data_IF_743682712414
#
_entry.id   IF_743682712414
#
_cell.length_a   1.000
_cell.length_b   1.000
_cell.length_c   1.000
_cell.angle_alpha   90.00
_cell.angle_beta   90.00
_cell.angle_gamma   90.00
#
_symmetry.space_group_name_H-M   'P 1'
#
loop_
_entity.id
_entity.type
_entity.pdbx_description
1 polymer ?
#
# COMPACT_ATOMS: atom_id res chain seq x y z
N UNK A 1 -17.22 21.98 15.30
CA UNK A 1 -17.02 22.93 14.67
C UNK A 1 -16.31 24.04 15.04
N UNK A 2 -14.92 24.07 14.34
CA UNK A 2 -14.70 23.04 13.01
C UNK A 2 -13.11 23.25 12.60
N UNK A 3 -12.70 22.10 13.22
CA UNK A 3 -11.30 21.66 13.01
C UNK A 3 -10.36 22.63 11.82
N UNK A 4 -11.36 22.40 10.66
CA UNK A 4 -11.06 22.96 9.52
C UNK A 4 -11.06 23.98 9.56
N UNK A 5 -12.03 24.83 10.14
CA UNK A 5 -12.67 26.14 9.62
C UNK A 5 -11.67 27.07 10.82
N UNK A 6 -11.29 26.49 11.92
CA UNK A 6 -10.22 26.93 12.56
C UNK A 6 -9.12 27.15 12.12
N UNK A 7 -8.77 25.50 11.37
CA UNK A 7 -7.30 25.32 10.48
C UNK A 7 -7.40 26.87 9.71
N UNK A 8 -8.29 26.75 8.90
CA UNK A 8 -8.18 28.13 7.73
C UNK A 8 -8.13 29.27 7.93
N UNK A 9 -8.83 29.60 9.31
CA UNK A 9 -8.33 31.22 9.74
C UNK A 9 -7.22 31.29 10.74
N UNK A 10 -5.95 29.68 10.93
CA UNK A 10 -5.05 29.90 11.52
C UNK A 10 -3.92 29.40 10.73
N UNK A 11 -4.01 28.84 9.59
CA UNK A 11 -2.06 28.56 8.93
C UNK A 11 -2.00 27.01 8.65
N UNK A 12 -3.30 26.38 9.18
CA UNK A 12 -3.44 24.93 8.80
C UNK A 12 -2.79 24.17 10.35
N UNK A 13 -2.26 25.21 11.24
CA UNK A 13 -1.28 25.06 12.25
C UNK A 13 -2.31 24.02 13.05
N UNK A 14 -3.61 24.40 13.53
CA UNK A 14 -4.27 23.55 14.54
C UNK A 14 -4.56 21.85 13.60
N UNK A 15 -4.56 21.54 12.30
CA UNK A 15 -4.63 20.49 11.93
C UNK A 15 -3.60 19.37 12.19
N UNK A 16 -2.25 20.32 12.17
CA UNK A 16 -0.36 19.58 12.24
C UNK A 16 -0.91 19.11 13.73
N UNK A 17 -0.80 20.38 14.75
CA UNK A 17 -0.98 20.27 16.38
C UNK A 17 -1.59 19.06 16.70
N UNK A 18 -2.60 18.76 16.61
CA UNK A 18 -3.62 17.75 16.57
C UNK A 18 -3.38 16.55 15.95
N UNK A 19 -3.00 16.14 15.22
CA UNK A 19 -1.73 15.03 14.69
C UNK A 19 -0.81 15.32 15.30
N UNK A 20 0.20 15.63 15.50
CA UNK A 20 1.40 15.79 16.33
C UNK A 20 0.89 15.13 17.63
N UNK A 21 0.27 15.60 18.20
CA UNK A 21 -0.03 15.45 19.61
C UNK A 21 -0.99 13.91 19.91
N UNK A 22 -1.23 13.48 19.10
CA UNK A 22 -2.03 12.47 18.46
C UNK A 22 -0.72 11.07 18.97
N UNK A 23 -1.52 9.94 19.85
CA UNK A 23 -0.42 8.62 20.03
C UNK A 23 -0.02 7.67 18.70
N UNK A 24 -0.55 7.76 17.57
CA UNK A 24 -0.01 7.46 16.16
C UNK A 24 -0.51 8.67 15.06
N UNK A 25 0.62 9.63 15.35
CA UNK A 25 0.53 10.88 14.61
C UNK A 25 0.27 10.39 12.62
N UNK A 26 0.65 9.15 12.21
CA UNK A 26 0.96 9.25 10.86
C UNK A 26 -0.59 8.04 10.90
N UNK A 27 -1.14 7.18 11.81
CA UNK A 27 -1.92 6.76 11.82
C UNK A 27 -3.21 7.90 11.62
N UNK A 28 -3.63 8.65 12.43
CA UNK A 28 -4.25 9.96 12.53
C UNK A 28 -4.17 10.81 11.54
N UNK A 29 -3.45 11.07 10.80
CA UNK A 29 -3.46 11.99 9.55
C UNK A 29 -4.14 11.01 8.34
N UNK A 30 -3.76 9.75 8.58
CA UNK A 30 -4.45 9.04 6.98
C UNK A 30 -5.86 8.60 7.51
N UNK A 31 -6.46 8.69 8.65
CA UNK A 31 -7.76 8.84 8.49
C UNK A 31 -8.44 9.71 8.71
N UNK A 32 -7.71 10.95 9.21
CA UNK A 32 -8.47 12.10 9.39
C UNK A 32 -8.46 13.18 7.53
N UNK A 33 -7.56 12.53 6.89
CA UNK A 33 -7.72 12.75 5.25
C UNK A 33 -8.49 12.33 4.83
N UNK A 34 -9.03 10.85 4.94
CA UNK A 34 -9.99 10.27 3.98
C UNK A 34 -11.30 10.76 4.72
N UNK A 35 -11.29 11.24 6.04
CA UNK A 35 -12.98 11.90 6.47
C UNK A 35 -13.06 13.20 6.26
N UNK A 36 -12.19 13.60 6.01
CA UNK A 36 -12.07 15.05 4.87
C UNK A 36 -12.94 14.77 3.61
N UNK A 37 -12.13 14.12 3.31
CA UNK A 37 -12.32 13.91 1.48
C UNK A 37 -13.77 12.67 1.67
N UNK A 38 -14.06 12.47 2.17
CA UNK A 38 -15.88 11.60 2.55
C UNK A 38 -16.61 12.64 2.79
N UNK A 39 -16.67 14.04 3.88
CA UNK A 39 -17.31 15.10 4.17
C UNK A 39 -17.73 16.13 2.87
N UNK A 40 -16.42 16.09 2.34
CA UNK A 40 -16.28 16.90 0.91
C UNK A 40 -17.26 16.36 -0.06
N UNK A 41 -18.01 15.39 -0.01
CA UNK A 41 -18.42 14.70 -1.05
C UNK A 41 -20.48 14.79 -0.27
N UNK A 42 -20.39 14.85 1.13
CA UNK A 42 -21.55 15.18 1.28
C UNK A 42 -21.59 16.74 1.77
N UNK A 43 -20.93 17.85 1.67
CA UNK A 43 -20.93 19.21 1.77
C UNK A 43 -20.28 19.80 0.67
N UNK A 44 -21.17 20.05 -0.17
CA UNK A 44 -20.71 20.82 -1.37
C UNK A 44 -20.54 21.76 -1.51
N UNK A 45 -20.76 22.84 -0.21
CA UNK A 45 -20.50 24.22 0.16
C UNK A 45 -18.91 24.61 0.13
N UNK A 46 -18.97 23.78 1.09
CA UNK A 46 -17.47 23.66 1.50
C UNK A 46 -16.40 22.50 0.89
N UNK A 47 -16.60 21.53 -0.06
CA UNK A 47 -15.54 21.12 -0.62
C UNK A 47 -14.06 21.31 -0.99
N UNK A 48 -14.35 22.15 -1.42
CA UNK A 48 -13.04 22.58 -1.82
C UNK A 48 -12.17 22.86 -0.77
N UNK A 49 -12.82 23.48 0.32
CA UNK A 49 -11.61 23.28 1.68
C UNK A 49 -11.39 22.47 2.36
N UNK A 50 -12.70 21.14 2.41
CA UNK A 50 -12.28 19.98 3.24
C UNK A 50 -11.10 19.13 2.40
N UNK A 51 -10.91 18.94 0.65
CA UNK A 51 -10.23 18.68 0.28
C UNK A 51 -8.79 19.49 0.06
N UNK A 52 -8.68 20.49 0.21
CA UNK A 52 -7.33 20.92 0.77
C UNK A 52 -7.03 20.66 1.64
N UNK A 53 -8.14 20.61 3.09
CA UNK A 53 -7.58 20.27 4.19
C UNK A 53 -7.01 18.51 4.30
N UNK A 54 -7.63 17.64 3.67
CA UNK A 54 -7.25 16.45 3.30
C UNK A 54 -6.25 15.83 2.83
N UNK A 55 -5.48 16.76 2.08
CA UNK A 55 -4.85 16.43 1.13
C UNK A 55 -3.59 16.92 1.67
N UNK A 56 -3.53 18.31 2.51
CA UNK A 56 -2.33 18.28 3.38
C UNK A 56 -2.39 17.21 4.35
N UNK A 57 -3.42 16.93 4.98
CA UNK A 57 -2.88 15.47 6.16
C UNK A 57 -2.51 14.92 5.66
N UNK A 58 -2.70 14.43 3.95
CA UNK A 58 -2.19 13.33 3.60
C UNK A 58 -0.53 13.71 3.44
N UNK A 59 -0.25 14.81 2.59
CA UNK A 59 1.24 15.31 2.70
C UNK A 59 1.79 15.33 3.69
N UNK A 60 1.23 15.48 5.17
CA UNK A 60 1.84 15.05 6.14
C UNK A 60 2.14 13.75 6.66
N UNK A 61 0.97 13.31 6.21
CA UNK A 61 0.97 11.71 6.79
C UNK A 61 2.43 11.20 5.91
N UNK A 62 3.06 11.25 4.70
CA UNK A 62 3.59 11.15 4.09
C UNK A 62 5.50 11.85 4.27
N UNK A 63 5.21 12.48 4.91
CA UNK A 63 6.33 13.28 5.39
C UNK A 63 6.68 12.82 7.06
N UNK A 64 5.98 12.42 7.66
CA UNK A 64 5.82 11.86 8.93
C UNK A 64 6.35 10.27 8.47
N UNK A 65 5.80 9.21 7.73
CA UNK A 65 6.41 7.68 7.61
C UNK A 65 7.61 8.13 7.15
N UNK A 66 8.10 9.32 6.11
CA UNK A 66 9.53 9.34 5.70
C UNK A 66 10.24 9.81 6.74
N UNK A 67 10.15 10.71 7.71
CA UNK A 67 10.84 10.89 8.95
C UNK A 67 11.24 10.01 10.03
N UNK A 68 9.89 9.32 9.87
CA UNK A 68 9.55 7.46 10.48
C UNK A 68 10.48 6.80 9.61
N UNK A 69 10.36 6.38 8.86
CA UNK A 69 11.32 5.45 8.11
C UNK A 69 12.83 5.21 8.11
N UNK A 70 13.01 6.94 8.27
CA UNK A 70 14.23 7.32 8.31
C UNK A 70 15.22 6.80 10.03
N UNK A 71 14.20 6.46 10.89
CA UNK A 71 14.47 6.70 12.51
C UNK A 71 14.44 5.17 12.52
N UNK A 72 13.55 4.59 12.23
CA UNK A 72 13.11 3.33 12.38
C UNK A 72 13.18 2.70 11.05
N UNK A 73 13.08 1.04 10.91
CA UNK A 73 13.03 0.52 9.12
C UNK A 73 11.60 0.62 9.27
N UNK A 74 11.28 0.88 8.00
CA UNK A 74 9.72 1.07 7.33
C UNK A 74 9.03 -0.08 7.37
N UNK A 75 9.66 -1.51 6.99
CA UNK A 75 8.97 -2.61 7.18
C UNK A 75 8.10 -2.96 8.86
N UNK A 76 9.16 -2.11 10.04
CA UNK A 76 8.49 -2.15 11.09
C UNK A 76 7.38 -1.53 11.86
N UNK A 77 7.11 -0.20 10.82
CA UNK A 77 5.85 0.82 11.16
C UNK A 77 4.76 0.25 9.94
N UNK A 78 5.06 -0.19 8.86
CA UNK A 78 4.15 -1.31 7.70
C UNK A 78 3.57 -1.90 8.73
N UNK A 79 4.62 -3.25 9.23
CA UNK A 79 3.37 -4.12 9.97
C UNK A 79 3.16 -4.31 11.31
N UNK A 80 2.99 -2.11 11.43
CA UNK A 80 2.37 -2.32 13.23
C UNK A 80 1.09 -2.50 13.01
N UNK A 81 0.67 -3.35 14.07
CA UNK A 81 -0.45 -3.39 14.17
C UNK A 81 -1.45 -2.18 14.96
N UNK A 82 -2.38 -2.01 14.14
CA UNK A 82 -3.82 -0.24 14.81
C UNK A 82 -4.47 -1.39 15.88
N UNK A 83 -4.97 -0.61 16.79
CA UNK A 83 -6.21 -1.17 17.83
C UNK A 83 -6.93 -2.12 17.33
N UNK A 84 -7.50 -2.37 15.85
CA UNK A 84 -8.39 -3.04 15.04
C UNK A 84 -7.25 -4.55 14.92
N UNK A 85 -6.18 -5.17 15.19
CA UNK A 85 -5.07 -5.99 14.78
C UNK A 85 -5.36 -5.82 13.27
N UNK A 86 -4.85 -4.92 12.70
CA UNK A 86 -4.87 -4.81 11.24
C UNK A 86 -3.46 -4.49 11.09
N UNK A 87 -2.91 -4.84 9.85
CA UNK A 87 -1.26 -4.12 9.59
C UNK A 87 -1.69 -2.90 8.92
N UNK A 88 -0.85 -2.05 9.67
CA UNK A 88 -1.03 0.04 9.19
C UNK A 88 -0.96 -0.12 7.76
N UNK A 89 -0.19 -1.29 6.93
CA UNK A 89 -0.29 -1.20 5.23
C UNK A 89 -1.60 -1.43 4.91
N UNK A 90 -2.40 -1.88 5.47
CA UNK A 90 -3.84 -2.48 4.82
C UNK A 90 -4.85 -1.21 5.44
N UNK A 91 -4.25 -0.80 6.81
CA UNK A 91 -5.31 0.66 7.04
C UNK A 91 -4.93 2.07 5.67
N UNK A 92 -3.91 2.19 5.70
CA UNK A 92 -3.56 2.51 4.79
C UNK A 92 -3.91 2.77 3.23
N UNK A 93 -4.18 1.67 2.91
CA UNK A 93 -5.44 0.90 1.75
C UNK A 93 -6.57 1.46 1.57
N UNK A 94 -7.16 0.86 2.65
CA UNK A 94 -8.69 1.12 3.25
C UNK A 94 -9.00 2.47 3.47
N UNK A 95 -8.16 3.41 3.28
CA UNK A 95 -8.17 4.69 3.47
C UNK A 95 -7.81 5.51 2.32
N UNK A 96 -7.78 4.84 1.19
CA UNK A 96 -7.36 5.27 -0.03
C UNK A 96 -6.29 6.52 -0.27
N UNK A 97 -5.29 6.18 0.65
CA UNK A 97 -4.07 7.04 0.89
C UNK A 97 -2.95 7.31 -0.46
N UNK A 98 -3.67 7.45 -1.50
CA UNK A 98 -2.55 7.08 -3.03
C UNK A 98 -1.03 8.34 -2.99
N UNK A 99 -1.57 9.26 -2.67
CA UNK A 99 0.13 10.00 -2.09
C UNK A 99 0.52 9.34 -1.67
N UNK A 100 0.48 8.53 -0.11
CA UNK A 100 1.44 8.33 0.67
C UNK A 100 1.79 6.74 0.54
N UNK A 101 0.96 5.96 -0.41
CA UNK A 101 1.57 4.71 -1.19
C UNK A 101 2.60 4.72 -1.88
N UNK A 102 2.15 6.18 -2.95
CA UNK A 102 3.18 6.54 -4.15
C UNK A 102 4.63 6.70 -3.62
N UNK A 103 4.40 7.27 -1.93
CA UNK A 103 5.84 7.55 -1.57
C UNK A 103 7.19 6.71 -1.86
N UNK A 104 8.13 7.28 -2.09
CA UNK A 104 9.38 6.48 -2.62
C UNK A 104 9.37 5.16 -1.17
N UNK A 105 9.49 5.26 -0.09
CA UNK A 105 10.19 4.83 0.86
C UNK A 105 8.94 3.66 1.16
N UNK A 106 7.14 3.50 0.89
CA UNK A 106 6.76 2.51 1.05
C UNK A 106 6.63 1.51 -0.54
N UNK A 107 7.16 2.23 -1.42
CA UNK A 107 6.86 1.36 -2.45
C UNK A 107 8.25 0.41 -2.58
N UNK A 108 9.17 1.19 -2.00
CA UNK A 108 10.65 0.22 -1.37
C UNK A 108 10.49 -0.80 -0.78
N UNK A 109 9.99 -0.71 0.40
CA UNK A 109 9.36 -1.87 0.72
C UNK A 109 8.62 -2.86 0.74
N UNK A 110 7.60 -2.08 -0.29
CA UNK A 110 6.64 -3.07 -0.89
C UNK A 110 7.27 -4.07 -1.79
N UNK A 111 8.12 -3.40 -2.62
CA UNK A 111 9.18 -3.84 -3.76
C UNK A 111 10.12 -5.00 -3.11
N UNK A 112 10.66 -4.72 -1.84
CA UNK A 112 11.35 -5.88 -0.85
C UNK A 112 10.12 -6.83 -0.75
N UNK A 113 9.00 -6.51 -0.04
CA UNK A 113 7.84 -7.68 0.30
C UNK A 113 7.72 -8.83 -1.01
N UNK A 114 7.31 -7.56 -2.12
CA UNK A 114 7.08 -8.63 -3.08
C UNK A 114 7.92 -9.40 -3.98
N UNK A 115 9.24 -8.69 -3.78
CA UNK A 115 10.92 -10.01 -3.85
C UNK A 115 10.40 -11.21 -3.31
N UNK A 116 10.32 -10.70 -1.72
CA UNK A 116 10.38 -11.84 -0.68
C UNK A 116 11.67 -12.25 -0.51
N UNK A 117 12.22 -13.20 -0.41
CA UNK A 117 13.40 -13.72 -0.25
C UNK A 117 14.40 -14.10 -1.23
N UNK A 118 13.26 -13.40 -2.66
CA UNK A 118 13.64 -14.04 -3.54
C UNK A 118 14.93 -12.65 -4.54
N UNK A 119 16.21 -12.61 -4.35
CA UNK A 119 17.18 -12.03 -4.70
C UNK A 119 17.53 -12.50 -6.38
N UNK A 120 16.44 -12.71 -6.60
CA UNK A 120 17.30 -12.72 -8.29
C UNK A 120 16.69 -11.69 -9.03
N UNK A 121 17.90 -11.70 -9.75
CA UNK A 121 17.99 -10.73 -11.41
C UNK A 121 17.19 -10.95 -12.09
N UNK A 122 16.00 -9.91 -12.65
CA UNK A 122 15.02 -9.52 -13.29
C UNK A 122 14.82 -10.49 -14.65
N UNK A 123 16.26 -11.05 -14.96
CA UNK A 123 16.42 -11.78 -15.80
C UNK A 123 16.03 -13.34 -16.05
N UNK A 124 17.07 -13.79 -14.76
CA UNK A 124 16.20 -15.04 -13.93
C UNK A 124 15.09 -15.09 -14.05
N UNK A 125 13.87 -14.43 -13.30
CA UNK A 125 12.77 -14.33 -12.80
C UNK A 125 11.89 -14.38 -14.17
N UNK A 126 12.21 -13.55 -15.50
CA UNK A 126 11.66 -13.41 -16.81
C UNK A 126 12.17 -15.26 -17.35
N UNK A 127 13.25 -15.82 -17.65
CA UNK A 127 13.68 -16.97 -18.08
C UNK A 127 12.79 -18.25 -17.62
N UNK A 128 12.63 -17.79 -15.90
CA UNK A 128 11.41 -19.04 -14.85
C UNK A 128 10.34 -18.64 -15.79
N UNK A 129 9.34 -17.58 -15.83
CA UNK A 129 8.18 -17.36 -16.75
C UNK A 129 8.03 -18.39 -17.90
N UNK A 130 9.10 -17.88 -18.61
CA UNK A 130 9.12 -18.58 -19.92
C UNK A 130 8.91 -19.91 -20.01
N UNK A 131 9.84 -20.65 -18.81
CA UNK A 131 9.46 -21.87 -18.53
C UNK A 131 8.21 -22.55 -18.13
N UNK A 132 7.89 -21.39 -17.10
CA UNK A 132 6.08 -22.10 -16.88
C UNK A 132 5.43 -22.26 -17.53
N UNK A 133 5.36 -21.17 -18.74
CA UNK A 133 4.63 -21.72 -19.88
C UNK A 133 4.92 -22.29 -20.97
N UNK A 134 6.42 -23.33 -21.00
CA UNK A 134 6.56 -24.05 -21.71
C UNK A 134 6.28 -25.60 -21.63
N UNK A 135 6.39 -25.46 -20.36
CA UNK A 135 6.41 -26.35 -19.87
C UNK A 135 4.95 -26.46 -18.36
N UNK A 136 4.24 -27.20 -18.48
CA UNK A 136 3.08 -27.08 -17.14
C UNK A 136 3.57 -28.06 -16.23
N UNK A 137 4.05 -29.36 -16.24
CA UNK A 137 4.72 -29.45 -15.61
C UNK A 137 5.78 -29.18 -13.95
N UNK A 138 6.25 -28.43 -14.97
CA UNK A 138 7.40 -27.44 -13.88
C UNK A 138 6.33 -26.19 -13.09
N UNK A 139 5.55 -25.87 -13.75
CA UNK A 139 4.45 -24.90 -13.17
C UNK A 139 3.92 -25.87 -11.90
N UNK A 140 3.14 -27.02 -11.97
CA UNK A 140 2.74 -27.60 -10.91
C UNK A 140 3.59 -28.17 -9.93
N UNK A 141 5.14 -28.03 -10.16
CA UNK A 141 5.91 -28.66 -9.09
C UNK A 141 6.09 -27.58 -7.94
N UNK A 142 6.49 -25.95 -8.81
CA UNK A 142 6.45 -25.08 -8.32
C UNK A 142 5.25 -24.37 -7.26
N UNK A 143 3.69 -24.86 -8.12
CA UNK A 143 2.66 -24.39 -7.08
C UNK A 143 2.71 -25.07 -5.93
N UNK A 144 2.85 -26.57 -5.58
CA UNK A 144 2.83 -27.58 -4.68
C UNK A 144 3.36 -26.94 -4.00
N UNK A 145 2.91 -27.15 -2.15
CA UNK A 145 3.36 -26.65 -1.22
C UNK A 145 4.49 -27.84 -0.65
N UNK A 146 5.06 -28.43 -1.64
CA UNK A 146 6.13 -30.13 -1.65
C UNK A 146 7.75 -29.25 -0.80
N UNK A 147 7.45 -28.75 0.07
CA UNK A 147 8.25 -28.38 1.26
C UNK A 147 9.32 -27.45 0.60
N UNK A 148 9.11 -26.37 -0.45
CA UNK A 148 10.13 -25.08 -0.35
C UNK A 148 9.22 -24.35 -0.05
N UNK A 149 10.03 -22.91 0.31
CA UNK A 149 9.40 -21.99 1.12
C UNK A 149 9.22 -21.06 -0.09
N UNK A 150 8.90 -21.26 -1.44
CA UNK A 150 8.96 -20.61 -3.02
C UNK A 150 7.06 -20.43 -2.63
N UNK A 151 6.42 -20.81 -2.45
CA UNK A 151 5.23 -20.57 -2.10
C UNK A 151 4.66 -19.08 -1.47
N UNK A 152 5.21 -19.28 -0.43
CA UNK A 152 5.04 -17.74 0.13
C UNK A 152 5.89 -16.40 -0.27
N UNK A 153 6.22 -16.33 -1.79
CA UNK A 153 6.63 -15.50 -2.68
C UNK A 153 5.78 -14.94 -3.91
N UNK A 154 4.93 -13.76 -3.28
CA UNK A 154 3.62 -13.24 -3.99
C UNK A 154 4.40 -13.34 -5.68
N UNK A 155 5.18 -12.91 -5.94
CA UNK A 155 5.80 -13.02 -7.36
C UNK A 155 5.28 -14.50 -7.80
N UNK A 156 5.97 -15.51 -7.29
CA UNK A 156 5.82 -16.96 -7.67
C UNK A 156 3.95 -16.71 -7.87
N UNK A 157 3.11 -16.59 -6.54
CA UNK A 157 1.62 -17.10 -6.95
C UNK A 157 1.38 -16.22 -8.41
N UNK A 158 1.41 -14.87 -8.35
CA UNK A 158 1.43 -14.41 -8.99
C UNK A 158 1.55 -14.72 -10.40
N UNK A 159 3.03 -15.21 -11.33
CA UNK A 159 3.23 -15.82 -11.75
C UNK A 159 2.36 -17.08 -12.31
N UNK A 160 2.09 -17.75 -11.81
CA UNK A 160 0.96 -19.14 -11.99
C UNK A 160 0.23 -18.54 -11.69
N UNK A 161 -0.28 -17.73 -11.20
CA UNK A 161 -1.92 -16.77 -11.81
C UNK A 161 -2.17 -16.30 -13.45
N UNK A 162 -0.84 -15.93 -13.89
CA UNK A 162 -0.43 -15.18 -15.05
C UNK A 162 -0.72 -16.13 -15.93
N UNK A 163 0.44 -17.27 -15.92
CA UNK A 163 0.16 -18.55 -16.88
C UNK A 163 -0.48 -19.22 -16.47
N UNK A 164 -1.83 -19.57 -15.62
CA UNK A 164 -3.26 -20.39 -15.24
C UNK A 164 -4.00 -19.30 -16.52
N UNK A 165 -4.10 -18.30 -16.69
CA UNK A 165 -4.94 -17.49 -17.30
C UNK A 165 -4.43 -17.32 -19.01
N UNK A 166 -2.92 -17.58 -19.06
CA UNK A 166 -2.33 -17.72 -20.74
C UNK A 166 -2.96 -18.71 -21.28
N UNK A 167 -3.23 -19.97 -20.36
CA UNK A 167 -3.62 -21.64 -20.80
C UNK A 167 -5.28 -21.46 -20.87
N UNK A 168 -5.79 -20.77 -20.52
CA UNK A 168 -7.30 -20.34 -19.89
C UNK A 168 -7.30 -19.93 -21.29
N UNK A 169 -7.10 -18.58 -21.78
CA UNK A 169 -7.25 -17.92 -23.10
C UNK A 169 -6.44 -18.86 -24.35
N UNK A 170 -5.77 -19.55 -24.16
CA UNK A 170 -5.40 -20.79 -25.09
C UNK A 170 -6.40 -21.37 -25.70
N UNK A 171 -7.18 -22.01 -24.47
CA UNK A 171 -8.08 -22.93 -24.20
C UNK A 171 -9.35 -22.44 -24.98
N UNK A 172 -9.73 -21.22 -24.93
CA UNK A 172 -10.70 -20.30 -25.34
C UNK A 172 -10.26 -20.35 -26.51
N UNK A 173 -9.39 -20.25 -27.29
CA UNK A 173 -9.05 -20.06 -28.39
C UNK A 173 -9.52 -21.04 -29.09
N UNK A 174 -9.26 -22.00 -28.96
CA UNK A 174 -8.91 -23.31 -29.78
C UNK A 174 -10.31 -23.70 -29.69
N UNK A 175 -11.13 -23.74 -28.79
CA UNK A 175 -12.73 -24.14 -28.61
C UNK A 175 -13.45 -23.47 -29.13
#
# INVERSE_FOLDING_TARGET
>A
YNLMIVSKNHNNKPIEEFVLVSPAPVDTAAKLSNIFIVLSTKEKERAKDLISAGKQCETMAAELLALAAGADSAGRILTATDRRNMEFLDVLIENEQKEVIAHTVVQRYLQELWRGTLNWTAWRIMLLFVGFIVCPPVWIIFTLPLGHNYYKVPIIKFMSYLTSHIYLMIHLMIV
#
